data_IF_507446055220
#
_entry.id   IF_507446055220
#
_cell.length_a   1.000
_cell.length_b   1.000
_cell.length_c   1.000
_cell.angle_alpha   90.00
_cell.angle_beta   90.00
_cell.angle_gamma   90.00
#
_symmetry.space_group_name_H-M   'P 1'
#
loop_
_entity.id
_entity.type
_entity.pdbx_description
1 polymer ?
#
# COMPACT_ATOMS: atom_id res chain seq x y z
N UNK A 1 54.88 6.97 -14.48
CA UNK A 1 53.86 6.18 -13.99
C UNK A 1 52.50 7.41 -14.12
N UNK A 2 51.58 6.59 -15.20
CA UNK A 2 50.39 7.38 -15.93
C UNK A 2 49.42 7.38 -14.74
N UNK A 3 49.30 9.11 -14.15
CA UNK A 3 48.35 9.49 -13.30
C UNK A 3 46.93 8.95 -13.74
N UNK A 4 46.13 8.28 -13.17
CA UNK A 4 44.75 8.01 -13.59
C UNK A 4 44.17 9.39 -13.41
N UNK A 5 43.37 9.80 -14.20
CA UNK A 5 42.16 10.84 -14.17
C UNK A 5 41.54 11.08 -13.47
N UNK A 6 40.97 12.25 -12.87
CA UNK A 6 39.77 12.03 -11.39
C UNK A 6 38.40 11.78 -12.38
N UNK A 7 38.24 11.32 -13.53
CA UNK A 7 36.64 11.12 -14.01
C UNK A 7 36.95 9.37 -14.18
N UNK A 8 38.23 8.69 -13.93
CA UNK A 8 38.58 7.62 -14.09
C UNK A 8 37.89 7.03 -12.58
N UNK A 9 38.44 7.46 -11.55
CA UNK A 9 38.27 7.17 -10.19
C UNK A 9 36.81 7.20 -10.17
N UNK A 10 36.25 8.17 -10.28
CA UNK A 10 35.27 8.69 -10.48
C UNK A 10 34.09 7.40 -10.79
N UNK A 11 34.31 6.84 -11.94
CA UNK A 11 33.62 5.99 -12.77
C UNK A 11 33.78 4.02 -12.17
N UNK A 12 35.09 4.01 -11.67
CA UNK A 12 35.69 3.10 -10.59
C UNK A 12 34.85 3.39 -9.35
N UNK A 13 34.62 4.31 -8.50
CA UNK A 13 33.92 4.10 -7.33
C UNK A 13 32.66 3.94 -7.39
N UNK A 14 31.59 4.59 -8.46
CA UNK A 14 30.51 4.10 -8.72
C UNK A 14 30.47 2.60 -9.12
N UNK A 15 31.01 1.95 -9.35
CA UNK A 15 31.40 0.37 -9.85
C UNK A 15 31.13 -0.60 -8.56
N UNK A 16 31.95 0.10 -7.62
CA UNK A 16 32.40 -0.95 -6.43
C UNK A 16 31.03 -0.45 -5.36
N UNK A 17 30.39 1.11 -5.33
CA UNK A 17 29.55 1.02 -4.51
C UNK A 17 28.44 0.05 -4.75
N UNK A 18 28.03 -0.78 -5.44
CA UNK A 18 26.72 -1.50 -5.99
C UNK A 18 25.74 -0.39 -6.14
N UNK A 19 25.99 0.97 -7.03
CA UNK A 19 24.76 2.06 -7.85
C UNK A 19 24.46 1.08 -8.92
N UNK A 20 23.74 -0.12 -8.73
CA UNK A 20 23.16 -0.83 -9.64
C UNK A 20 22.41 0.42 -10.65
N UNK A 21 22.54 0.60 -11.91
CA UNK A 21 21.91 1.22 -13.11
C UNK A 21 20.81 0.83 -13.05
N UNK A 22 19.80 1.77 -12.63
CA UNK A 22 18.26 1.17 -13.14
C UNK A 22 18.28 0.66 -14.71
N UNK A 23 17.97 -0.51 -14.80
CA UNK A 23 18.71 -0.74 -16.31
C UNK A 23 17.64 0.04 -17.09
N UNK A 24 17.95 0.09 -18.23
CA UNK A 24 17.64 1.63 -19.09
C UNK A 24 16.11 0.34 -19.95
N UNK A 25 16.27 -0.93 -19.88
CA UNK A 25 15.14 -1.75 -19.98
C UNK A 25 14.25 -1.82 -19.21
N UNK A 26 14.02 -1.43 -17.85
CA UNK A 26 12.80 -1.17 -16.98
C UNK A 26 11.78 -0.35 -17.67
N UNK A 27 10.53 -0.96 -18.22
CA UNK A 27 9.76 -0.12 -18.24
C UNK A 27 9.47 1.27 -17.57
N UNK A 28 9.46 2.61 -18.04
CA UNK A 28 9.07 3.43 -16.83
C UNK A 28 7.67 2.68 -15.93
N UNK A 29 8.04 3.22 -14.23
CA UNK A 29 7.37 2.74 -13.66
C UNK A 29 6.05 3.56 -13.93
N UNK A 30 4.72 2.63 -13.50
CA UNK A 30 3.43 3.33 -14.59
C UNK A 30 3.36 4.07 -13.10
N UNK A 31 2.86 5.18 -13.93
CA UNK A 31 2.37 6.20 -13.07
C UNK A 31 0.99 5.99 -12.23
N UNK A 32 0.84 6.32 -10.82
CA UNK A 32 -0.19 5.43 -9.40
C UNK A 32 -1.24 6.29 -10.11
N UNK A 33 -2.68 5.93 -10.23
CA UNK A 33 -3.48 7.14 -10.49
C UNK A 33 -3.95 7.57 -8.91
N UNK A 34 -4.21 9.03 -9.52
CA UNK A 34 -4.29 10.20 -8.59
C UNK A 34 -3.03 10.76 -7.54
N UNK A 35 -1.55 10.41 -8.06
CA UNK A 35 -0.79 10.90 -7.47
C UNK A 35 0.52 11.41 -8.69
N UNK A 36 1.14 12.30 -8.16
CA UNK A 36 2.37 13.30 -8.92
C UNK A 36 2.85 12.13 -9.76
N UNK A 37 3.65 11.96 -10.83
CA UNK A 37 4.55 11.45 -10.85
C UNK A 37 5.86 11.31 -10.06
N UNK A 38 6.34 12.43 -9.26
CA UNK A 38 7.21 12.50 -8.43
C UNK A 38 6.97 11.22 -7.36
N UNK A 39 5.70 11.38 -6.44
CA UNK A 39 5.26 10.25 -5.49
C UNK A 39 5.06 9.38 -6.04
N UNK A 40 4.57 8.83 -7.22
CA UNK A 40 4.90 7.13 -7.43
C UNK A 40 5.89 6.84 -7.76
N UNK A 41 7.14 7.82 -8.35
CA UNK A 41 8.87 7.24 -7.90
C UNK A 41 8.85 7.15 -6.82
N UNK A 42 8.94 7.56 -6.14
CA UNK A 42 9.34 7.34 -4.65
C UNK A 42 8.46 6.46 -3.91
N UNK A 43 7.32 5.94 -4.36
CA UNK A 43 6.06 4.69 -3.77
C UNK A 43 7.37 3.69 -4.54
N UNK A 44 7.46 3.08 -6.21
CA UNK A 44 7.98 2.60 -6.53
C UNK A 44 9.51 2.28 -6.04
N UNK A 45 9.95 3.24 -5.67
CA UNK A 45 11.41 3.00 -5.18
C UNK A 45 11.53 2.58 -3.90
N UNK A 46 10.34 2.56 -2.71
CA UNK A 46 10.38 2.39 -1.92
C UNK A 46 9.80 0.95 -1.72
N UNK A 47 8.54 0.24 -2.34
CA UNK A 47 8.55 -0.70 -2.89
C UNK A 47 10.15 -1.50 -3.35
N UNK A 48 10.32 -0.89 -4.38
CA UNK A 48 11.80 -2.19 -4.66
C UNK A 48 12.46 -2.50 -3.37
N UNK A 49 13.03 -1.73 -2.69
CA UNK A 49 14.00 -1.14 -1.62
C UNK A 49 13.44 -2.03 -0.18
N UNK A 50 11.90 -1.99 -0.03
CA UNK A 50 11.42 -2.72 0.97
C UNK A 50 12.01 -4.01 0.96
N UNK A 51 12.08 -4.32 2.08
CA UNK A 51 12.27 -6.15 2.89
C UNK A 51 11.36 -6.89 3.84
N UNK A 52 10.02 -5.57 3.72
CA UNK A 52 9.01 -6.16 4.11
C UNK A 52 8.25 -7.28 3.68
N UNK A 53 7.74 -8.10 3.67
CA UNK A 53 7.29 -9.29 3.30
C UNK A 53 5.99 -9.05 2.32
N UNK A 54 5.11 -8.17 2.88
CA UNK A 54 3.91 -7.41 2.45
C UNK A 54 3.97 -6.22 1.43
N UNK A 55 5.17 -5.74 1.29
CA UNK A 55 5.49 -4.71 0.48
C UNK A 55 6.58 -4.73 -0.88
N UNK A 56 5.50 -5.48 -2.23
CA UNK A 56 6.01 -5.73 -3.20
C UNK A 56 5.81 -4.88 -4.55
N UNK A 57 6.79 -4.60 -5.41
CA UNK A 57 6.48 -3.81 -6.94
C UNK A 57 5.31 -3.72 -7.15
N UNK A 58 4.63 -2.90 -7.43
CA UNK A 58 2.89 -2.21 -7.61
C UNK A 58 1.79 -2.68 -6.79
N UNK A 59 1.96 -2.80 -5.31
CA UNK A 59 1.50 -3.29 -4.33
C UNK A 59 0.82 -1.58 -3.63
N UNK A 60 1.12 -0.56 -3.76
CA UNK A 60 0.25 0.44 -3.67
C UNK A 60 -0.80 0.99 -4.77
N UNK A 61 -0.22 0.72 -5.77
CA UNK A 61 -1.20 0.86 -6.80
C UNK A 61 -2.29 0.04 -6.88
N UNK A 62 -1.86 -1.24 -6.74
CA UNK A 62 -2.79 -2.35 -6.36
C UNK A 62 -4.21 -2.31 -5.12
N UNK A 63 -3.73 -1.76 -4.44
CA UNK A 63 -4.16 -1.78 -2.92
C UNK A 63 -5.17 -0.19 -3.10
N UNK A 64 -4.55 0.97 -3.65
CA UNK A 64 -5.67 1.70 -3.46
C UNK A 64 -6.34 1.49 -4.69
N UNK A 65 -6.24 0.69 -5.86
CA UNK A 65 -7.35 0.66 -7.21
C UNK A 65 -8.46 -0.34 -6.20
N UNK A 66 -8.08 -1.22 -5.31
CA UNK A 66 -9.44 -2.10 -4.34
C UNK A 66 -10.04 -1.19 -3.38
N UNK A 67 -8.89 -0.42 -2.72
CA UNK A 67 -9.88 0.47 -1.55
C UNK A 67 -10.59 1.51 -1.86
N UNK A 68 -10.08 1.72 -3.40
CA UNK A 68 -11.48 2.64 -4.00
C UNK A 68 -12.70 2.29 -4.89
N UNK A 69 -12.33 0.39 -5.23
CA UNK A 69 -13.35 0.13 -5.48
C UNK A 69 -13.94 -0.13 -4.41
N UNK A 70 -13.79 -0.65 -3.42
CA UNK A 70 -14.65 -0.61 -2.02
C UNK A 70 -15.49 0.75 -1.52
N UNK A 71 -14.35 1.58 -1.80
CA UNK A 71 -15.17 2.87 -0.98
C UNK A 71 -15.82 3.81 -1.91
N UNK A 72 -15.71 3.18 -3.80
CA UNK A 72 -16.65 3.69 -4.43
C UNK A 72 -17.50 3.38 -4.95
N UNK A 73 -18.12 1.88 -4.60
CA UNK A 73 -19.31 1.32 -5.61
C UNK A 73 -20.14 1.94 -4.82
N UNK A 74 -21.16 1.91 -5.97
CA UNK A 74 -22.96 2.08 -6.18
C UNK A 74 -23.18 1.72 -5.03
N UNK A 75 -23.94 2.73 -4.25
CA UNK A 75 -25.21 1.83 -3.27
C UNK A 75 -25.08 2.60 -1.91
N UNK A 76 -26.63 2.73 -0.99
CA UNK A 76 -26.41 3.18 0.05
C UNK A 76 -26.47 2.11 1.10
N UNK A 77 -26.37 0.67 0.79
CA UNK A 77 -26.14 -0.22 1.77
C UNK A 77 -24.59 -0.28 2.47
N UNK A 78 -24.67 -0.34 4.15
CA UNK A 78 -23.16 -0.60 4.21
C UNK A 78 -22.65 -1.83 3.84
N UNK A 79 -21.30 -1.65 3.54
CA UNK A 79 -20.12 -2.54 3.07
C UNK A 79 -19.61 -3.36 4.72
N UNK A 80 -18.94 -4.64 4.39
CA UNK A 80 -18.45 -5.06 5.55
C UNK A 80 -17.11 -5.40 4.72
N UNK A 81 -15.89 -5.35 5.41
CA UNK A 81 -14.84 -6.01 5.42
C UNK A 81 -14.34 -7.49 5.74
N UNK A 82 -14.43 -8.31 4.94
CA UNK A 82 -14.32 -9.80 5.03
C UNK A 82 -12.52 -10.02 5.30
N UNK A 83 -12.58 -11.12 6.55
CA UNK A 83 -10.96 -11.35 6.65
C UNK A 83 -11.18 -12.32 5.48
N UNK A 84 -10.15 -12.51 4.96
CA UNK A 84 -9.34 -13.76 4.15
C UNK A 84 -8.33 -14.39 4.94
N UNK A 85 -8.48 -15.91 5.00
CA UNK A 85 -8.07 -17.04 5.56
C UNK A 85 -7.03 -17.18 4.83
N UNK A 86 -6.24 -17.14 3.39
CA UNK A 86 -5.84 -16.99 3.00
C UNK A 86 -4.22 -16.56 3.37
N UNK A 87 -3.13 -17.28 3.86
CA UNK A 87 -1.81 -16.69 4.66
C UNK A 87 -0.48 -15.96 3.10
N UNK A 88 -1.39 -15.82 1.91
CA UNK A 88 -0.53 -15.79 0.76
C UNK A 88 -0.63 -14.13 0.79
N UNK A 89 0.26 -12.81 0.41
CA UNK A 89 0.02 -11.80 0.47
C UNK A 89 -0.44 -11.54 -0.49
N UNK A 90 -0.34 -12.20 -1.43
CA UNK A 90 -2.07 -11.23 -2.82
C UNK A 90 -3.20 -11.24 -2.26
N UNK A 91 -3.61 -12.67 -1.29
CA UNK A 91 -4.84 -13.10 -0.98
C UNK A 91 -5.42 -12.11 0.72
N UNK A 92 -4.32 -11.69 0.98
CA UNK A 92 -4.36 -10.91 2.18
C UNK A 92 -4.97 -9.48 1.84
N UNK A 93 -4.73 -8.62 0.77
CA UNK A 93 -5.25 -7.75 -0.51
C UNK A 93 -6.44 -7.83 -0.46
N UNK A 94 -7.23 -8.92 -0.31
CA UNK A 94 -8.85 -9.24 -0.66
C UNK A 94 -9.85 -8.19 0.79
N UNK A 95 -8.50 -8.55 2.26
CA UNK A 95 -9.78 -7.78 3.06
C UNK A 95 -8.61 -6.61 3.46
N UNK A 96 -9.70 -5.75 3.28
CA UNK A 96 -9.82 -4.23 2.92
C UNK A 96 -8.72 -3.55 3.98
N UNK A 97 -9.00 -4.24 5.19
CA UNK A 97 -8.38 -3.62 6.20
C UNK A 97 -6.88 -3.73 6.64
N UNK A 98 -6.50 -5.10 5.78
CA UNK A 98 -5.17 -5.33 5.56
C UNK A 98 -4.76 -4.22 4.30
N UNK A 99 -5.49 -4.18 3.11
CA UNK A 99 -5.15 -2.90 2.38
C UNK A 99 -5.07 -1.73 2.81
N UNK A 100 -5.56 -1.38 4.35
CA UNK A 100 -5.32 -0.24 4.77
C UNK A 100 -4.05 -0.25 5.79
N UNK A 101 -3.75 -1.45 6.22
CA UNK A 101 -2.41 -1.40 6.68
C UNK A 101 -1.44 -1.39 5.94
N UNK A 102 -1.15 -1.95 4.87
CA UNK A 102 -0.39 -1.72 4.13
C UNK A 102 -0.36 -0.32 3.70
N UNK A 103 -0.97 -0.15 3.05
CA UNK A 103 -0.98 1.60 3.25
C UNK A 103 -0.22 2.34 3.88
N UNK A 104 -0.45 2.09 5.12
CA UNK A 104 -0.05 2.82 6.50
C UNK A 104 1.36 2.84 6.50
N UNK A 105 1.90 0.96 6.36
CA UNK A 105 3.17 0.83 6.05
C UNK A 105 3.73 1.60 5.11
N UNK A 106 3.23 1.70 4.02
CA UNK A 106 3.93 2.42 2.63
C UNK A 106 3.64 4.29 3.30
N UNK A 107 3.24 4.98 3.95
CA UNK A 107 3.08 5.95 4.49
C UNK A 107 3.95 6.54 5.71
N UNK A 108 3.98 5.71 6.35
CA UNK A 108 5.42 5.83 7.57
C UNK A 108 6.45 5.93 6.81
N UNK A 109 6.92 4.85 5.96
CA UNK A 109 8.24 5.06 5.33
C UNK A 109 8.31 6.23 4.45
N UNK A 110 7.50 6.55 3.43
CA UNK A 110 7.73 7.65 2.74
C UNK A 110 8.34 8.68 3.08
N UNK A 111 9.09 9.89 2.43
CA UNK A 111 9.55 10.90 2.65
C UNK A 111 8.27 11.82 2.46
N UNK A 112 9.03 13.42 3.22
CA UNK A 112 7.94 14.05 4.00
C UNK A 112 6.32 14.36 3.13
N UNK A 113 7.18 14.61 1.80
CA UNK A 113 6.34 15.29 0.74
C UNK A 113 5.68 14.53 -0.52
N UNK A 114 6.02 13.05 -0.51
CA UNK A 114 5.10 12.22 -1.38
C UNK A 114 4.08 11.63 0.14
N UNK A 115 4.82 11.56 1.09
CA UNK A 115 3.72 11.01 2.41
C UNK A 115 2.39 12.01 2.54
N UNK A 116 2.74 13.04 2.47
CA UNK A 116 1.55 14.54 2.78
C UNK A 116 0.56 13.85 1.47
N UNK A 117 0.88 13.76 -0.04
CA UNK A 117 0.56 13.35 -1.35
C UNK A 117 -0.83 11.92 -1.34
N UNK A 118 0.07 11.15 -0.93
CA UNK A 118 -0.47 9.47 -0.73
C UNK A 118 -1.41 9.94 0.42
N UNK A 119 -1.13 10.05 1.97
CA UNK A 119 -2.11 10.60 2.81
C UNK A 119 -3.11 11.94 2.30
N UNK A 120 -2.85 13.01 1.96
CA UNK A 120 -4.62 12.96 1.24
C UNK A 120 -5.31 12.62 0.39
N UNK A 121 -4.68 11.13 -0.32
CA UNK A 121 -5.19 10.48 -0.91
C UNK A 121 -5.97 9.41 -0.59
N UNK A 122 -5.42 8.94 0.65
CA UNK A 122 -6.01 8.17 1.71
C UNK A 122 -6.86 8.42 2.45
N UNK A 123 -6.38 9.55 2.75
CA UNK A 123 -7.78 10.46 3.76
C UNK A 123 -8.85 10.25 3.35
N UNK A 124 -9.12 11.00 2.17
CA UNK A 124 -9.96 11.12 1.14
C UNK A 124 -10.92 9.76 1.17
N UNK A 125 -10.26 8.84 1.19
CA UNK A 125 -10.59 7.00 0.96
C UNK A 125 -11.77 6.39 2.57
N UNK A 126 -11.03 7.04 3.43
CA UNK A 126 -10.76 6.68 5.14
C UNK A 126 -12.16 7.20 5.43
N UNK A 127 -12.47 8.33 4.44
CA UNK A 127 -13.91 8.81 5.07
C UNK A 127 -14.57 8.26 4.50
N UNK A 128 -14.75 7.94 2.97
CA UNK A 128 -15.63 7.11 2.50
C UNK A 128 -15.83 5.72 3.39
N UNK A 129 -14.49 5.34 3.36
CA UNK A 129 -14.60 4.05 4.25
C UNK A 129 -15.79 4.22 5.78
N UNK A 130 -15.45 5.08 6.38
CA UNK A 130 -16.51 5.28 7.73
C UNK A 130 -17.45 5.20 7.38
N UNK A 131 -17.77 6.30 6.19
CA UNK A 131 -19.26 6.23 5.75
C UNK A 131 -19.92 5.29 5.73
N UNK A 132 -19.53 4.05 5.02
CA UNK A 132 -20.10 3.20 4.40
C UNK A 132 -19.95 1.73 5.13
N UNK A 133 -19.05 1.30 6.23
CA UNK A 133 -18.80 0.71 7.11
C UNK A 133 -19.31 0.97 8.56
N UNK A 134 -20.20 0.10 9.05
CA UNK A 134 -21.00 0.03 10.71
C UNK A 134 -19.56 0.19 11.65
N UNK A 135 -19.93 0.94 12.64
CA UNK A 135 -18.93 0.65 13.87
C UNK A 135 -19.23 -0.98 14.57
N UNK A 136 -18.16 -1.64 15.08
CA UNK A 136 -18.16 -3.06 15.78
C UNK A 136 -18.63 -2.68 17.24
N UNK A 137 -19.64 -3.37 17.92
CA UNK A 137 -20.10 -3.03 19.38
C UNK A 137 -19.19 -3.97 19.68
N UNK A 138 -18.94 -5.25 19.80
CA UNK A 138 -17.74 -6.01 19.98
C UNK A 138 -16.54 -6.72 19.86
N UNK A 139 -16.06 -4.66 19.47
CA UNK A 139 -14.41 -4.61 19.29
C UNK A 139 -13.52 -4.81 20.40
N UNK A 140 -14.43 -4.68 21.32
CA UNK A 140 -13.19 -5.42 22.79
C UNK A 140 -12.72 -6.79 22.91
N UNK A 141 -14.20 -7.35 23.15
CA UNK A 141 -13.64 -8.71 22.87
C UNK A 141 -13.24 -9.62 21.76
N UNK A 142 -13.24 -8.96 20.46
CA UNK A 142 -12.60 -9.82 19.33
C UNK A 142 -11.46 -8.80 18.84
N UNK A 143 -10.86 -7.78 19.56
CA UNK A 143 -9.70 -7.49 18.95
C UNK A 143 -8.25 -6.49 19.91
N UNK A 144 -8.04 -7.62 20.65
CA UNK A 144 -7.07 -7.05 21.45
C UNK A 144 -6.23 -6.95 20.99
N UNK A 145 -5.54 -7.46 20.06
CA UNK A 145 -4.16 -7.60 19.30
C UNK A 145 -4.13 -6.37 18.96
N UNK A 146 -4.67 -5.79 18.38
CA UNK A 146 -4.69 -4.51 17.31
C UNK A 146 -5.82 -3.02 17.78
N UNK A 147 -5.53 -3.13 19.43
CA UNK A 147 -6.62 -1.98 20.03
C UNK A 147 -6.72 -0.39 19.28
N UNK A 148 -5.56 0.29 18.64
CA UNK A 148 -5.55 1.45 17.93
C UNK A 148 -5.91 1.51 16.64
N UNK A 149 -6.16 0.28 15.95
CA UNK A 149 -6.04 0.68 14.56
C UNK A 149 -7.64 0.72 14.40
N UNK A 150 -8.10 1.95 13.97
CA UNK A 150 -9.32 2.56 13.73
C UNK A 150 -9.99 1.70 12.79
N UNK A 151 -9.28 1.44 11.91
CA UNK A 151 -9.90 0.19 10.38
C UNK A 151 -10.68 -0.82 10.73
N UNK A 152 -10.14 -1.16 12.24
CA UNK A 152 -10.39 -2.78 12.47
C UNK A 152 -11.59 -2.81 14.06
N UNK A 153 -12.04 -1.40 14.12
CA UNK A 153 -13.08 -1.23 15.01
C UNK A 153 -14.67 -1.32 14.57
N UNK A 154 -14.56 -2.03 12.91
CA UNK A 154 -15.95 -1.95 11.81
C UNK A 154 -15.86 -2.94 11.75
N UNK A 155 -17.47 -3.49 11.84
CA UNK A 155 -18.31 -4.78 11.49
C UNK A 155 -17.72 -5.99 10.34
N UNK A 156 -17.48 -6.91 10.87
CA UNK A 156 -16.67 -7.95 9.85
C UNK A 156 -17.82 -8.55 9.17
N UNK A 157 -17.94 -8.55 7.73
CA UNK A 157 -18.74 -9.28 7.43
C UNK A 157 -19.04 -10.86 7.46
N UNK A 158 -19.96 -11.49 6.93
CA UNK A 158 -19.95 -13.00 7.27
C UNK A 158 -19.34 -13.74 6.23
N UNK A 159 -18.46 -14.05 6.19
CA UNK A 159 -17.19 -14.95 5.58
C UNK A 159 -17.85 -15.65 4.55
N UNK A 160 -19.20 -15.94 4.58
CA UNK A 160 -20.03 -16.74 3.40
C UNK A 160 -20.61 -16.04 2.37
N UNK A 161 -21.32 -14.78 3.09
CA UNK A 161 -22.27 -13.88 2.18
C UNK A 161 -20.76 -12.78 0.78
N UNK A 162 -19.54 -13.57 0.93
CA UNK A 162 -19.02 -12.85 -0.11
C UNK A 162 -19.11 -13.93 -1.25
N UNK A 163 -19.13 -15.07 -1.42
CA UNK A 163 -19.07 -16.56 -2.46
C UNK A 163 -20.03 -16.65 -3.19
N UNK A 164 -20.89 -15.74 -3.04
CA UNK A 164 -22.34 -15.89 -3.11
C UNK A 164 -22.76 -17.20 -3.51
N UNK A 165 -22.16 -18.40 -2.49
CA UNK A 165 -23.21 -19.49 -1.94
C UNK A 165 -23.94 -19.60 -1.24
N UNK A 166 -24.99 -19.41 -1.54
CA UNK A 166 -26.11 -19.85 -0.59
C UNK A 166 -26.55 -21.45 -0.66
#
# INVERSE_FOLDING_TARGET
MPRKRPGALRAARRRLDGDRPLSRDTPPESRIHGLSARTSAAVHRYEALSTDYDVFPGVTAYALRRYRAFAGGSGTRPRYPFLDDCGCRGCALRDIRHVRDMLDTVLCHLPPRPRAELGRLVASLDIRYLERTLPDPFVHVRRWWRPYAWWYRRLEGCRYAATGVV
#
